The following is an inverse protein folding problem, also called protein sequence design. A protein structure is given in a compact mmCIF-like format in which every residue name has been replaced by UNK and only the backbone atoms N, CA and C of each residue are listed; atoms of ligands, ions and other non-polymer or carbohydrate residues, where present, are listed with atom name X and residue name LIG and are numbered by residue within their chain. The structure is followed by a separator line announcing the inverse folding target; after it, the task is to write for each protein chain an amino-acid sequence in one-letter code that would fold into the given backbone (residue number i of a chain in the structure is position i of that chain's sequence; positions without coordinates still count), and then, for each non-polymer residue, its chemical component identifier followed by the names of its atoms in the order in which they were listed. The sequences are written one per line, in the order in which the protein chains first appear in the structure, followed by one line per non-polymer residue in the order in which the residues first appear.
data_IF_248576351561
#
_entry.id   IF_248576351561
#
_cell.length_a   1.000
_cell.length_b   1.000
_cell.length_c   1.000
_cell.angle_alpha   90.00
_cell.angle_beta   90.00
_cell.angle_gamma   90.00
#
_symmetry.space_group_name_H-M   'P 1'
#
loop_
_entity.id
_entity.type
_entity.pdbx_description
1 polymer ?
#
# COMPACT_ATOMS: atom_id res chain seq x y z
N UNK A 1 30.20 -15.31 -9.99
CA UNK A 1 29.14 -14.77 -9.23
C UNK A 1 29.86 -14.34 -7.98
N UNK A 2 30.67 -13.91 -7.77
CA UNK A 2 31.25 -13.28 -6.55
C UNK A 2 31.44 -11.64 -6.97
N UNK A 3 31.18 -11.12 -8.28
CA UNK A 3 31.35 -9.33 -7.54
C UNK A 3 30.22 -8.46 -7.95
N UNK A 4 29.05 -9.39 -7.73
CA UNK A 4 27.98 -8.52 -7.45
C UNK A 4 27.92 -7.82 -5.88
N UNK A 5 27.85 -8.43 -5.10
CA UNK A 5 28.07 -8.13 -3.71
C UNK A 5 28.88 -7.50 -3.19
N UNK A 6 30.35 -7.55 -3.60
CA UNK A 6 31.74 -6.25 -3.44
C UNK A 6 30.68 -4.81 -4.25
N UNK A 7 30.30 -4.65 -5.56
CA UNK A 7 29.79 -3.73 -5.99
C UNK A 7 28.92 -2.97 -5.69
N UNK A 8 27.53 -3.98 -4.37
CA UNK A 8 26.76 -3.43 -3.96
C UNK A 8 27.31 -2.88 -2.68
N UNK A 9 28.11 -3.48 -1.73
CA UNK A 9 28.97 -3.05 -0.78
C UNK A 9 29.79 -1.65 -1.32
N UNK A 10 29.92 -1.40 -2.29
CA UNK A 10 30.75 -0.37 -2.52
C UNK A 10 30.04 0.68 -2.69
N UNK A 11 28.45 0.57 -3.04
CA UNK A 11 27.60 1.53 -3.89
C UNK A 11 26.93 2.06 -2.12
N UNK A 12 26.41 1.15 -1.18
CA UNK A 12 25.78 1.35 -0.24
C UNK A 12 26.98 2.22 0.98
N UNK A 13 28.48 2.29 0.70
CA UNK A 13 29.10 2.51 1.46
C UNK A 13 29.38 3.95 0.46
N UNK A 14 29.38 4.41 -0.84
CA UNK A 14 29.35 5.59 -1.19
C UNK A 14 27.80 6.68 -1.03
N UNK A 15 26.67 5.56 -0.83
CA UNK A 15 25.57 5.99 -0.22
C UNK A 15 25.86 6.62 1.38
N UNK A 16 26.05 6.10 1.92
CA UNK A 16 26.62 6.57 3.24
C UNK A 16 27.66 6.94 4.21
N UNK A 17 28.21 7.47 3.12
CA UNK A 17 29.40 8.85 3.67
C UNK A 17 28.82 10.01 2.95
N UNK A 18 28.02 10.08 2.44
CA UNK A 18 27.36 11.53 2.06
C UNK A 18 26.76 11.87 3.20
N UNK A 19 26.33 11.67 4.35
CA UNK A 19 25.82 11.94 5.56
C UNK A 19 26.48 12.69 6.32
N UNK A 20 27.70 12.46 6.49
CA UNK A 20 28.70 13.14 7.29
C UNK A 20 29.89 13.88 6.87
N UNK A 21 29.25 14.81 5.91
CA UNK A 21 30.74 16.51 5.45
C UNK A 21 29.70 17.54 5.88
N UNK A 22 29.35 18.05 6.56
CA UNK A 22 28.71 19.31 7.23
C UNK A 22 29.64 20.11 7.92
N UNK A 23 30.84 20.45 7.63
CA UNK A 23 30.81 21.52 8.76
C UNK A 23 30.35 22.74 9.09
N UNK A 24 29.88 22.20 10.33
CA UNK A 24 28.37 22.95 10.74
C UNK A 24 29.48 23.66 12.08
N UNK A 25 30.02 25.44 11.66
CA UNK A 25 30.56 26.05 13.18
C UNK A 25 29.33 26.55 13.60
N UNK A 26 29.61 26.67 14.84
CA UNK A 26 28.75 27.55 15.58
C UNK A 26 27.06 27.46 16.84
N UNK A 27 26.94 26.99 17.97
CA UNK A 27 26.19 25.82 18.83
C UNK A 27 24.70 26.98 18.68
N UNK A 28 24.61 27.69 17.73
CA UNK A 28 23.27 28.38 17.55
C UNK A 28 22.07 27.34 16.42
N UNK A 29 23.24 27.02 15.31
CA UNK A 29 22.68 26.44 14.27
C UNK A 29 21.91 25.05 14.36
N UNK A 30 22.29 24.25 15.61
CA UNK A 30 22.25 22.79 16.05
C UNK A 30 21.09 22.46 15.51
N UNK A 31 20.06 23.27 16.61
CA UNK A 31 18.89 23.12 16.84
C UNK A 31 17.76 23.33 15.10
N UNK A 32 18.35 24.11 14.20
CA UNK A 32 17.68 24.74 13.55
C UNK A 32 18.37 23.11 12.09
N UNK A 33 19.55 22.45 11.78
CA UNK A 33 19.68 21.82 11.36
C UNK A 33 19.27 20.51 11.71
N UNK A 34 19.47 19.76 12.80
CA UNK A 34 18.25 18.66 13.65
C UNK A 34 17.08 18.94 12.80
N UNK A 35 16.14 20.19 13.47
CA UNK A 35 15.23 20.28 12.20
C UNK A 35 14.92 20.43 11.06
N UNK A 36 15.72 20.45 10.45
CA UNK A 36 16.15 20.61 8.90
C UNK A 36 16.10 19.06 8.34
N UNK A 37 17.09 18.41 8.92
CA UNK A 37 17.30 16.90 8.97
C UNK A 37 15.96 16.07 9.03
N UNK A 38 15.00 15.98 10.46
CA UNK A 38 14.03 15.62 10.62
C UNK A 38 12.91 15.91 9.83
N UNK A 39 12.81 17.54 10.02
CA UNK A 39 11.99 17.73 8.52
C UNK A 39 11.99 16.77 7.08
N UNK A 40 13.08 16.94 6.52
CA UNK A 40 13.41 16.12 5.44
C UNK A 40 13.18 14.57 5.46
N UNK A 41 13.53 14.06 6.85
CA UNK A 41 13.57 12.37 6.65
C UNK A 41 12.05 12.68 7.13
N UNK A 42 11.46 13.01 7.68
CA UNK A 42 8.97 12.89 8.16
C UNK A 42 8.97 13.38 6.49
N UNK A 43 9.30 14.08 5.26
CA UNK A 43 8.59 14.58 4.06
C UNK A 43 9.10 13.29 3.24
N UNK A 44 10.71 12.88 3.44
CA UNK A 44 10.41 11.01 2.34
C UNK A 44 9.86 10.29 3.00
N UNK A 45 9.58 10.02 4.37
CA UNK A 45 8.67 9.06 4.48
C UNK A 45 7.52 9.53 4.26
N UNK A 46 6.79 10.36 4.08
CA UNK A 46 5.30 10.72 3.59
C UNK A 46 5.16 10.49 2.50
N UNK A 47 6.63 10.49 1.36
CA UNK A 47 6.44 10.46 0.33
C UNK A 47 6.67 8.42 -0.92
N UNK A 48 7.01 8.32 0.67
CA UNK A 48 7.42 6.68 0.45
C UNK A 48 6.24 6.44 0.71
N UNK A 49 5.20 6.67 1.80
CA UNK A 49 4.40 5.91 1.90
C UNK A 49 3.26 5.93 0.71
N UNK A 50 3.28 7.26 0.58
CA UNK A 50 2.19 7.84 -0.40
C UNK A 50 2.44 6.73 -1.94
N UNK A 51 4.01 6.68 -2.24
CA UNK A 51 4.21 5.93 -4.02
C UNK A 51 3.85 4.39 -3.64
N UNK A 52 4.18 3.68 -2.14
CA UNK A 52 3.92 1.90 -2.04
C UNK A 52 2.32 2.03 -2.26
N UNK A 53 1.89 3.23 -1.33
CA UNK A 53 -0.07 2.60 -2.02
C UNK A 53 -0.66 3.08 -3.45
N UNK A 54 -0.22 4.04 -4.28
CA UNK A 54 -0.11 4.25 -5.43
C UNK A 54 0.38 3.11 -5.91
N UNK A 55 1.34 2.65 -5.91
CA UNK A 55 2.03 1.35 -6.53
C UNK A 55 1.11 0.09 -6.31
N UNK A 56 0.43 0.12 -4.86
CA UNK A 56 -0.02 -1.43 -4.42
C UNK A 56 -1.09 -1.50 -4.98
N UNK A 57 -1.79 -0.56 -4.82
CA UNK A 57 -3.32 0.08 -5.53
C UNK A 57 -3.70 0.05 -7.30
N UNK A 58 -2.78 0.49 -7.52
CA UNK A 58 -2.55 -0.05 -9.38
C UNK A 58 -2.92 -1.08 -9.64
N UNK A 59 -2.37 -2.85 -9.12
CA UNK A 59 -2.57 -4.02 -9.22
C UNK A 59 -3.88 -4.44 -9.11
N UNK A 60 -4.47 -3.67 -8.01
CA UNK A 60 -6.09 -4.04 -8.04
C UNK A 60 -6.57 -2.94 -9.22
N UNK A 61 -6.51 -2.13 -9.30
CA UNK A 61 -7.23 -0.83 -10.30
C UNK A 61 -7.79 -1.70 -11.77
N UNK A 62 -6.27 -2.21 -12.27
CA UNK A 62 -6.20 -3.20 -12.73
C UNK A 62 -6.87 -4.12 -13.30
N UNK A 63 -6.43 -5.24 -12.12
CA UNK A 63 -7.48 -6.40 -11.74
C UNK A 63 -8.85 -6.04 -11.89
N UNK A 64 -9.67 -4.79 -11.16
CA UNK A 64 -10.87 -4.59 -11.20
C UNK A 64 -11.76 -4.49 -12.54
N UNK A 65 -11.16 -3.47 -13.65
CA UNK A 65 -11.27 -3.26 -14.74
C UNK A 65 -11.20 -4.80 -15.60
N UNK A 66 -9.98 -5.45 -15.59
CA UNK A 66 -10.14 -6.79 -16.17
C UNK A 66 -11.46 -7.78 -15.61
N UNK A 67 -11.65 -7.85 -14.68
CA UNK A 67 -13.07 -8.53 -13.93
C UNK A 67 -14.50 -8.02 -15.22
N UNK A 68 -14.42 -7.29 -15.32
CA UNK A 68 -15.54 -6.96 -16.79
C UNK A 68 -15.63 -7.67 -17.72
N UNK A 69 -14.28 -7.82 -18.44
CA UNK A 69 -14.28 -8.79 -19.73
C UNK A 69 -14.79 -9.89 -19.46
N UNK A 70 -15.28 -10.36 -20.82
CA UNK A 70 -16.09 -11.68 -20.88
C UNK A 70 -15.29 -13.13 -20.71
N UNK A 71 -13.65 -12.77 -21.18
CA UNK A 71 -12.89 -13.91 -20.54
C UNK A 71 -12.71 -13.92 -19.48
N UNK A 72 -12.78 -12.92 -18.37
CA UNK A 72 -12.48 -13.32 -16.72
C UNK A 72 -13.94 -14.01 -16.45
N UNK A 73 -14.99 -13.72 -16.84
CA UNK A 73 -16.50 -14.24 -16.65
C UNK A 73 -16.53 -15.83 -17.24
N UNK A 74 -15.70 -16.23 -18.37
CA UNK A 74 -15.12 -17.57 -19.03
C UNK A 74 -14.54 -18.27 -18.09
N UNK A 75 -13.00 -17.70 -17.56
CA UNK A 75 -12.14 -18.29 -16.74
C UNK A 75 -12.99 -18.26 -15.32
N UNK A 76 -13.66 -17.73 -14.84
CA UNK A 76 -14.24 -18.13 -13.37
C UNK A 76 -15.30 -19.03 -13.61
N UNK A 77 -16.04 -19.42 -14.84
CA UNK A 77 -17.48 -20.40 -15.34
C UNK A 77 -16.36 -21.66 -14.90
N UNK A 78 -15.05 -21.88 -15.72
CA UNK A 78 -14.36 -22.67 -16.31
C UNK A 78 -13.34 -23.45 -15.20
N UNK A 79 -13.25 -22.37 -14.01
CA UNK A 79 -12.95 -23.04 -12.55
C UNK A 79 -13.93 -23.09 -11.60
N UNK A 80 -15.42 -23.45 -11.54
CA UNK A 80 -16.17 -23.81 -11.35
C UNK A 80 -16.98 -22.31 -10.46
N UNK A 81 -17.10 -21.79 -10.28
CA UNK A 81 -17.76 -20.32 -9.62
C UNK A 81 -19.02 -20.38 -9.88
N UNK A 82 -19.99 -20.85 -8.67
CA UNK A 82 -21.19 -20.97 -9.61
C UNK A 82 -21.48 -19.25 -10.00
N UNK A 83 -22.47 -18.71 -10.63
CA UNK A 83 -23.12 -17.75 -11.33
C UNK A 83 -22.14 -16.72 -11.68
N UNK A 84 -20.66 -17.32 -11.68
CA UNK A 84 -19.57 -16.25 -12.36
C UNK A 84 -19.93 -15.26 -13.10
N UNK A 85 -20.74 -15.04 -14.06
CA UNK A 85 -21.57 -13.74 -14.90
C UNK A 85 -21.75 -12.66 -14.03
N UNK A 86 -22.16 -13.18 -12.87
CA UNK A 86 -22.42 -11.80 -11.66
C UNK A 86 -21.19 -11.55 -10.66
N UNK A 87 -20.49 -13.03 -10.10
CA UNK A 87 -20.06 -13.31 -9.28
C UNK A 87 -18.59 -12.22 -9.66
N UNK A 88 -18.10 -12.60 -10.65
CA UNK A 88 -17.00 -12.21 -11.73
C UNK A 88 -17.17 -10.55 -11.39
N UNK A 89 -17.97 -9.84 -12.31
CA UNK A 89 -17.88 -8.57 -12.16
C UNK A 89 -18.20 -7.49 -10.87
N UNK A 90 -19.18 -8.75 -9.64
CA UNK A 90 -19.08 -8.09 -8.22
C UNK A 90 -17.84 -8.09 -7.81
N UNK A 91 -17.00 -9.05 -7.94
CA UNK A 91 -15.41 -9.00 -7.32
C UNK A 91 -14.88 -7.49 -7.49
N UNK A 92 -15.09 -7.75 -9.36
CA UNK A 92 -14.20 -5.91 -9.54
C UNK A 92 -14.40 -4.82 -9.07
N UNK A 93 -15.98 -4.62 -8.66
CA UNK A 93 -16.43 -3.80 -8.19
C UNK A 93 -15.56 -3.50 -6.63
N UNK A 94 -15.83 -4.73 -6.13
CA UNK A 94 -15.35 -5.08 -4.60
C UNK A 94 -13.75 -4.64 -4.57
N UNK A 95 -12.85 -4.83 -5.75
CA UNK A 95 -11.63 -4.70 -5.87
C UNK A 95 -11.02 -3.62 -6.31
N UNK A 96 -12.29 -3.23 -7.16
CA UNK A 96 -12.24 -1.65 -7.36
C UNK A 96 -12.07 -0.51 -6.29
N UNK A 97 -13.29 -0.67 -5.65
CA UNK A 97 -13.42 -0.08 -4.50
C UNK A 97 -12.48 0.16 -3.28
N UNK A 98 -12.04 -1.24 -3.12
CA UNK A 98 -11.16 -1.28 -1.71
C UNK A 98 -9.75 -0.62 -2.74
N UNK A 99 -8.92 -0.87 -3.76
CA UNK A 99 -7.53 -0.32 -4.88
C UNK A 99 -7.99 1.43 -4.37
N UNK A 100 -9.14 1.64 -5.10
CA UNK A 100 -9.31 3.47 -5.12
C UNK A 100 -9.70 3.98 -3.44
N UNK A 101 -9.92 3.16 -2.23
CA UNK A 101 -10.11 3.42 -0.91
C UNK A 101 -8.75 3.63 -0.64
N UNK A 102 -7.77 2.90 -0.61
CA UNK A 102 -6.37 2.52 -0.45
C UNK A 102 -5.44 3.60 -1.00
N UNK A 103 -5.23 4.00 -2.23
CA UNK A 103 -4.65 4.87 -3.05
C UNK A 103 -5.25 6.05 -3.28
N UNK A 104 -6.54 6.42 -2.48
CA UNK A 104 -7.19 7.94 -1.73
C UNK A 104 -7.05 8.18 -0.02
N UNK A 105 -6.44 6.78 -0.38
CA UNK A 105 -6.30 6.66 1.86
C UNK A 105 -7.49 7.15 2.60
N UNK A 106 -9.08 7.12 2.01
CA UNK A 106 -9.97 7.48 2.42
C UNK A 106 -10.75 5.91 2.86
N UNK A 107 -10.90 5.90 4.11
CA UNK A 107 -11.10 4.72 4.90
C UNK A 107 -10.43 3.31 4.66
N UNK A 108 -9.12 3.76 4.14
CA UNK A 108 -7.84 2.72 3.75
C UNK A 108 -8.36 1.18 4.56
N UNK A 109 -8.36 1.17 5.75
CA UNK A 109 -8.56 0.10 6.83
C UNK A 109 -9.36 -0.83 6.69
N UNK A 110 -10.76 -0.08 6.10
CA UNK A 110 -12.03 -0.69 5.71
C UNK A 110 -11.40 -0.95 3.78
N UNK A 111 -11.16 -0.38 3.12
CA UNK A 111 -10.73 -0.75 2.02
C UNK A 111 -9.92 -2.03 1.63
N UNK A 112 -8.48 -2.08 2.54
CA UNK A 112 -7.86 -3.33 2.70
C UNK A 112 -8.32 -4.53 3.46
N UNK A 113 -9.41 -4.43 4.18
CA UNK A 113 -10.09 -5.51 4.40
C UNK A 113 -11.52 -6.69 3.15
N UNK A 114 -11.78 -5.15 2.69
CA UNK A 114 -12.42 -5.76 1.45
C UNK A 114 -11.53 -6.36 0.29
N UNK A 115 -10.47 -6.03 0.32
CA UNK A 115 -9.70 -6.44 -0.70
C UNK A 115 -9.23 -7.88 0.10
N UNK A 116 -8.90 -8.28 1.60
CA UNK A 116 -8.10 -9.41 1.99
C UNK A 116 -9.38 -10.37 1.95
N UNK A 117 -10.84 -9.73 2.35
CA UNK A 117 -11.59 -10.78 2.37
C UNK A 117 -11.61 -11.08 0.55
N UNK A 118 -11.84 -10.42 -0.05
CA UNK A 118 -11.71 -10.71 -1.99
C UNK A 118 -10.33 -11.90 -1.92
N UNK A 119 -8.98 -11.59 -1.44
CA UNK A 119 -7.91 -12.48 -2.45
C UNK A 119 -7.83 -13.66 -1.26
N UNK A 120 -8.19 -13.99 -0.14
CA UNK A 120 -8.09 -15.06 0.09
C UNK A 120 -8.87 -16.32 -0.31
N UNK A 121 -10.12 -16.14 -0.94
CA UNK A 121 -10.96 -17.03 -1.69
C UNK A 121 -10.37 -17.49 -2.92
N UNK A 122 -9.91 -16.41 -3.90
CA UNK A 122 -9.44 -16.08 -4.93
C UNK A 122 -8.46 -16.92 -4.90
N UNK A 123 -7.78 -16.84 -3.97
CA UNK A 123 -6.51 -17.33 -4.03
C UNK A 123 -6.16 -18.87 -3.75
N UNK A 124 -6.88 -19.63 -2.92
CA UNK A 124 -7.22 -20.53 -2.38
C UNK A 124 -8.14 -21.62 -3.72
N UNK A 125 -8.83 -20.59 -4.22
CA UNK A 125 -10.05 -21.47 -5.14
C UNK A 125 -9.42 -21.64 -6.87
N UNK A 126 -9.00 -20.37 -7.11
CA UNK A 126 -8.53 -20.42 -8.22
C UNK A 126 -6.69 -20.62 -8.60
N UNK A 127 -5.92 -20.24 -7.62
CA UNK A 127 -4.85 -20.89 -8.16
C UNK A 127 -4.40 -21.86 -6.84
N UNK A 128 -5.13 -22.83 -6.91
CA UNK A 128 -5.02 -24.32 -6.18
C UNK A 128 -3.58 -24.98 -6.83
N UNK A 129 -2.51 -24.76 -6.96
CA UNK A 129 -1.78 -24.91 -7.63
C UNK A 129 -0.95 -26.74 -7.08
N UNK A 130 -1.36 -27.05 -6.04
CA UNK A 130 -1.19 -28.57 -5.54
C UNK A 130 -1.86 -29.45 -5.45
N UNK A 131 -3.26 -29.24 -6.72
CA UNK A 131 -4.38 -30.04 -7.15
C UNK A 131 -3.65 -30.35 -8.75
N UNK A 132 -2.87 -29.49 -9.28
CA UNK A 132 -2.68 -29.73 -10.51
C UNK A 132 -2.20 -30.92 -11.29
N UNK A 133 -2.70 -31.02 -12.14
CA UNK A 133 -1.29 -32.88 -12.21
C UNK A 133 0.04 -32.77 -13.60
N UNK A 134 -0.28 -31.42 -14.45
CA UNK A 134 0.52 -30.40 -15.25
C UNK A 134 1.32 -29.50 -14.49
N UNK A 135 3.21 -30.23 -14.79
CA UNK A 135 3.50 -29.59 -14.02
C UNK A 135 3.99 -27.89 -14.32
N UNK A 136 3.73 -27.67 -16.08
CA UNK A 136 3.85 -26.38 -16.27
C UNK A 136 2.91 -25.17 -15.88
N UNK A 137 1.63 -25.78 -16.29
CA UNK A 137 0.15 -25.15 -15.44
C UNK A 137 0.57 -24.82 -13.93
N UNK A 138 0.84 -25.78 -13.17
CA UNK A 138 1.13 -26.30 -11.62
C UNK A 138 2.15 -24.37 -11.25
N UNK A 139 3.55 -24.40 -11.75
CA UNK A 139 4.31 -23.76 -11.79
C UNK A 139 3.65 -22.18 -12.07
N UNK A 140 3.38 -21.62 -12.97
CA UNK A 140 2.41 -20.69 -13.33
C UNK A 140 1.40 -20.20 -12.27
N UNK A 141 0.39 -21.53 -11.86
CA UNK A 141 -0.67 -21.11 -10.82
C UNK A 141 0.11 -20.92 -9.21
N UNK A 142 1.22 -21.59 -9.51
CA UNK A 142 2.07 -21.18 -7.90
C UNK A 142 2.62 -19.64 -7.90
N UNK A 143 3.29 -19.20 -9.20
CA UNK A 143 3.87 -18.16 -9.02
C UNK A 143 2.13 -16.89 -8.80
N UNK A 144 1.32 -17.07 -9.16
CA UNK A 144 0.13 -16.33 -9.04
C UNK A 144 -0.09 -16.51 -7.43
N UNK A 145 -0.91 -17.44 -7.38
CA UNK A 145 -0.67 -18.20 -5.29
C UNK A 145 0.31 -17.07 -4.97
N UNK A 146 1.65 -16.87 -4.93
CA UNK A 146 2.45 -16.31 -4.05
C UNK A 146 2.37 -14.52 -4.61
N UNK A 147 2.50 -14.26 -5.49
CA UNK A 147 1.94 -13.23 -5.79
C UNK A 147 0.70 -12.67 -4.69
N UNK A 148 -0.61 -13.04 -4.86
CA UNK A 148 -1.80 -12.83 -4.26
C UNK A 148 -1.32 -13.09 -3.18
N UNK A 149 -0.70 -13.72 -1.92
CA UNK A 149 -0.09 -14.42 -0.58
C UNK A 149 0.59 -12.62 -0.32
N UNK A 150 1.42 -12.63 -1.17
CA UNK A 150 2.42 -10.79 -0.70
C UNK A 150 1.50 -9.53 -1.20
N UNK A 151 0.58 -9.93 -1.78
CA UNK A 151 -0.58 -8.42 -1.98
C UNK A 151 -1.68 -8.69 -0.99
N UNK A 152 -1.61 -9.82 -0.12
CA UNK A 152 -2.35 -9.93 1.01
C UNK A 152 -1.78 -9.20 2.69
N UNK A 153 -0.71 -10.11 2.11
CA UNK A 153 0.42 -9.41 3.59
C UNK A 153 0.62 -7.80 3.59
N UNK A 154 0.45 -6.89 2.44
CA UNK A 154 0.64 -6.04 1.94
C UNK A 154 -0.79 -5.25 2.60
N UNK A 155 -1.76 -6.04 2.14
CA UNK A 155 -2.89 -5.53 2.65
C UNK A 155 -3.43 -5.49 4.16
N UNK A 156 -3.08 -6.54 4.74
CA UNK A 156 -2.53 -6.56 6.05
C UNK A 156 -1.96 -5.53 7.25
N UNK A 157 -0.94 -5.56 6.54
CA UNK A 157 -0.29 -4.29 6.94
C UNK A 157 -0.94 -2.98 7.04
N UNK A 158 -1.29 -2.60 5.42
CA UNK A 158 -2.19 -1.44 5.51
C UNK A 158 -3.51 -1.61 6.24
N UNK A 159 -4.01 -2.90 6.63
CA UNK A 159 -5.56 -2.55 7.34
C UNK A 159 -5.13 -2.49 8.71
N UNK A 160 -4.33 -2.60 9.47
CA UNK A 160 -3.16 -2.32 10.91
C UNK A 160 -2.64 -0.85 10.93
N UNK A 161 -1.90 -0.21 9.67
CA UNK A 161 -1.02 0.98 10.31
C UNK A 161 -1.96 1.71 9.37
N UNK A 162 -3.22 1.71 8.35
CA UNK A 162 -3.78 2.56 8.24
C UNK A 162 -3.42 3.68 6.89
N UNK A 163 -3.76 4.34 6.11
CA UNK A 163 -3.21 5.43 4.88
C UNK A 163 -2.02 6.11 5.72
N UNK A 164 -1.55 6.44 6.53
CA UNK A 164 -0.38 7.20 6.81
C UNK A 164 -1.14 8.87 6.90
N UNK A 165 -0.14 9.74 6.82
CA UNK A 165 0.08 11.28 7.24
C UNK A 165 -0.50 11.93 6.11
N UNK A 166 -0.23 11.45 4.98
CA UNK A 166 -0.60 11.61 3.76
C UNK A 166 -2.25 11.08 3.16
N UNK A 167 -3.10 11.18 4.02
CA UNK A 167 -4.46 10.81 3.80
C UNK A 167 -5.43 11.63 3.79
N UNK A 168 -6.24 11.32 3.00
CA UNK A 168 -7.28 12.33 3.39
C UNK A 168 -8.73 12.19 4.69
N UNK A 169 -8.02 11.09 5.32
CA UNK A 169 -8.24 10.87 6.85
C UNK A 169 -7.77 11.44 7.59
N UNK A 170 -6.58 11.60 7.55
CA UNK A 170 -5.65 12.76 8.10
C UNK A 170 -5.37 14.54 8.07
N UNK A 171 -6.29 14.52 6.69
CA UNK A 171 -6.76 16.24 6.83
C UNK A 171 -7.74 16.30 7.14
N UNK A 172 -8.93 15.63 7.84
CA UNK A 172 -10.49 15.74 8.79
C UNK A 172 -9.41 15.62 10.15
N UNK A 173 -8.94 15.37 10.56
CA UNK A 173 -8.43 15.18 11.74
C UNK A 173 -7.73 16.54 12.30
N UNK A 174 -6.57 17.33 11.28
CA UNK A 174 -6.29 18.50 11.47
C UNK A 174 -6.69 19.90 11.99
N UNK A 175 -8.05 19.46 11.13
CA UNK A 175 -9.12 20.60 11.27
C UNK A 175 -9.95 20.85 12.34
N UNK A 176 -10.29 19.81 12.55
CA UNK A 176 -11.57 19.54 13.86
C UNK A 176 -10.38 20.44 15.21
N UNK A 177 -9.17 19.41 15.50
CA UNK A 177 -8.72 19.63 16.78
C UNK A 177 -7.89 21.07 16.73
N UNK A 178 -8.08 21.89 15.13
CA UNK A 178 -7.85 23.39 15.55
C UNK A 178 -9.02 24.22 16.01
N UNK A 179 -10.15 23.63 15.26
CA UNK A 179 -11.44 24.29 15.65
C UNK A 179 -11.49 24.01 17.24
N UNK A 180 -11.27 23.17 17.99
CA UNK A 180 -12.08 23.17 19.40
C UNK A 180 -10.50 23.54 20.10
N UNK A 181 -9.96 24.07 19.86
CA UNK A 181 -8.25 24.34 20.48
C UNK A 181 -8.91 26.13 20.49
N UNK A 182 -9.02 27.06 18.99
CA UNK A 182 -9.26 28.16 18.88
C UNK A 182 -11.09 28.38 19.81
N UNK A 183 -11.50 27.22 19.64
CA UNK A 183 -12.53 27.62 20.36
C UNK A 183 -12.23 27.62 22.44
N UNK A 184 -11.63 27.18 22.50
CA UNK A 184 -11.63 26.96 24.31
C UNK A 184 -10.47 27.93 24.65
N UNK A 185 -9.23 28.73 23.35
CA UNK A 185 -8.36 30.03 23.66
C UNK A 185 -9.47 30.79 23.58
N UNK A 186 -10.80 31.09 23.18
CA UNK A 186 -11.46 32.18 23.14
C UNK A 186 -12.24 32.21 24.01
N UNK A 187 -13.09 31.21 24.76
CA UNK A 187 -13.09 31.51 26.03
C UNK A 187 -12.02 31.46 27.13
N UNK A 188 -11.31 31.07 26.96
CA UNK A 188 -10.23 31.62 28.06
C UNK A 188 -9.67 33.10 28.29
N UNK A 189 -9.97 33.54 26.89
CA UNK A 189 -9.85 35.19 26.99
C UNK A 189 -11.09 35.76 27.08
N UNK A 190 -12.05 34.93 27.38
CA UNK A 190 -13.72 36.03 27.51
C UNK A 190 -13.66 36.17 29.20
N UNK A 191 -13.06 35.11 30.38
CA UNK A 191 -13.40 35.00 31.09
C UNK A 191 -12.29 35.70 32.06
#
# INVERSE_FOLDING_TARGET
MENWLSRWRALFRALRSRTLSGNCSLKKKKTDCLSQEAKKEVATMKYTVLLGRILFSLIFVMAGFSNFSKQAIEHGAAQGIPLASIAVPLSGVIVLLGGLSIALGYKAKWGAWLLVLFLVPVTVMMHNFWAMQDIALAQMHQVMFMKNLSMLGAALLISYFGAGPLSLDGRQKTHSGQRTRRMQHREAVIA
#
